data_IF_559750895953
#
_entry.id   IF_559750895953
#
_cell.length_a   1.000
_cell.length_b   1.000
_cell.length_c   1.000
_cell.angle_alpha   90.00
_cell.angle_beta   90.00
_cell.angle_gamma   90.00
#
_symmetry.space_group_name_H-M   'P 1'
#
loop_
_entity.id
_entity.type
_entity.pdbx_description
1 polymer ?
#
# COMPACT_ATOMS: atom_id res chain seq x y z
N UNK A 1 0.31 -83.56 -39.54
CA UNK A 1 -0.53 -82.83 -38.05
C UNK A 1 0.62 -82.69 -37.40
N UNK A 2 0.98 -81.70 -36.59
CA UNK A 2 1.92 -81.19 -36.22
C UNK A 2 1.83 -81.01 -34.75
N UNK A 3 3.06 -82.08 -33.79
CA UNK A 3 3.19 -81.77 -32.26
C UNK A 3 2.87 -80.28 -31.83
N UNK A 4 2.00 -80.22 -30.69
CA UNK A 4 1.81 -78.71 -29.73
C UNK A 4 3.11 -78.49 -28.77
N UNK A 5 3.39 -77.22 -28.97
CA UNK A 5 4.94 -76.74 -28.32
C UNK A 5 4.67 -77.23 -26.90
N UNK A 6 6.06 -76.98 -26.52
CA UNK A 6 6.47 -77.28 -25.20
C UNK A 6 6.00 -75.87 -24.23
N UNK A 7 5.46 -75.53 -23.02
CA UNK A 7 5.07 -74.67 -22.35
C UNK A 7 6.57 -73.61 -21.62
N UNK A 8 6.38 -72.14 -22.51
CA UNK A 8 7.72 -71.61 -21.72
C UNK A 8 6.66 -71.13 -19.90
N UNK A 9 7.09 -71.39 -19.02
CA UNK A 9 6.61 -70.73 -17.83
C UNK A 9 6.94 -69.23 -17.82
N UNK A 10 5.74 -68.50 -17.36
CA UNK A 10 5.64 -67.03 -17.59
C UNK A 10 6.29 -66.30 -15.91
N UNK A 11 7.20 -65.91 -16.04
CA UNK A 11 7.66 -65.26 -14.65
C UNK A 11 6.72 -64.38 -13.93
N UNK A 12 6.46 -64.05 -12.68
CA UNK A 12 5.65 -63.31 -12.35
C UNK A 12 5.42 -61.92 -12.46
N UNK A 13 4.02 -61.06 -12.59
CA UNK A 13 3.37 -60.22 -13.13
C UNK A 13 4.85 -58.60 -12.06
N UNK A 14 5.48 -59.37 -11.42
CA UNK A 14 5.70 -57.98 -9.78
C UNK A 14 7.14 -57.47 -10.02
N UNK A 15 8.03 -57.76 -11.33
CA UNK A 15 9.09 -57.28 -11.15
C UNK A 15 9.68 -56.13 -12.58
N UNK A 16 9.26 -56.13 -13.55
CA UNK A 16 8.88 -55.52 -15.19
C UNK A 16 8.98 -53.84 -15.19
N UNK A 17 8.73 -53.21 -13.47
CA UNK A 17 8.60 -51.79 -13.34
C UNK A 17 10.03 -51.09 -13.11
N UNK A 18 10.92 -51.75 -12.71
CA UNK A 18 12.23 -51.27 -11.75
C UNK A 18 13.32 -51.36 -12.77
N UNK A 19 13.08 -51.25 -14.18
CA UNK A 19 14.56 -50.81 -14.96
C UNK A 19 14.21 -49.49 -15.84
N UNK A 20 14.47 -48.06 -15.33
CA UNK A 20 14.56 -47.12 -16.08
C UNK A 20 14.99 -46.04 -14.81
N UNK A 21 16.44 -45.80 -14.60
CA UNK A 21 16.83 -44.88 -13.79
C UNK A 21 17.26 -43.24 -14.34
N UNK A 22 16.60 -42.30 -13.66
CA UNK A 22 16.56 -40.74 -13.79
C UNK A 22 17.07 -40.32 -15.08
N UNK A 23 15.73 -39.68 -15.87
CA UNK A 23 15.47 -38.56 -15.88
C UNK A 23 15.44 -37.97 -14.68
N UNK A 24 16.49 -36.67 -14.02
CA UNK A 24 16.07 -35.22 -13.40
C UNK A 24 15.56 -34.74 -13.84
N UNK A 25 14.04 -34.65 -13.17
CA UNK A 25 13.50 -33.48 -13.26
C UNK A 25 14.21 -32.48 -12.24
N UNK A 26 14.78 -31.53 -13.12
CA UNK A 26 14.87 -30.60 -12.47
C UNK A 26 13.70 -29.95 -11.78
N UNK A 27 13.69 -30.13 -10.68
CA UNK A 27 12.34 -29.03 -10.02
C UNK A 27 12.99 -27.40 -10.07
N UNK A 28 12.28 -27.42 -11.27
CA UNK A 28 11.91 -25.91 -11.11
C UNK A 28 11.82 -25.53 -9.43
N UNK A 29 12.54 -25.58 -8.84
CA UNK A 29 12.21 -24.34 -7.17
C UNK A 29 12.08 -23.05 -7.58
N UNK A 30 10.66 -22.86 -8.47
CA UNK A 30 9.88 -21.72 -7.84
C UNK A 30 11.16 -21.51 -6.20
N UNK A 31 11.95 -20.15 -6.08
CA UNK A 31 11.98 -19.39 -5.16
C UNK A 31 10.80 -19.05 -4.94
N UNK A 32 9.67 -18.90 -4.09
CA UNK A 32 8.97 -18.37 -3.81
C UNK A 32 9.75 -16.81 -3.07
N UNK A 33 10.29 -15.81 -3.71
CA UNK A 33 10.60 -14.94 -3.53
C UNK A 33 9.73 -14.31 -2.62
N UNK A 34 9.49 -14.59 -1.29
CA UNK A 34 8.57 -14.07 -0.24
C UNK A 34 9.66 -12.84 0.06
N UNK A 35 9.42 -11.62 -0.64
CA UNK A 35 9.63 -10.76 -0.61
C UNK A 35 9.42 -10.13 0.84
N UNK A 36 11.17 -10.18 1.85
CA UNK A 36 10.78 -9.45 3.27
C UNK A 36 10.37 -8.28 3.15
N UNK A 37 8.83 -8.11 3.42
CA UNK A 37 8.26 -6.76 3.77
C UNK A 37 9.06 -6.47 5.23
N UNK A 38 10.37 -5.94 4.98
CA UNK A 38 10.81 -4.86 5.93
C UNK A 38 9.95 -4.15 6.72
N UNK A 39 9.65 -4.11 8.03
CA UNK A 39 8.85 -3.33 8.33
C UNK A 39 9.42 -2.07 8.70
N UNK A 40 9.15 -0.99 7.87
CA UNK A 40 9.84 0.58 7.36
C UNK A 40 9.81 1.11 9.06
N UNK A 41 11.31 1.83 9.12
CA UNK A 41 10.89 1.95 10.95
C UNK A 41 10.55 3.36 10.84
N UNK A 42 9.99 3.43 12.34
CA UNK A 42 9.08 4.61 12.36
C UNK A 42 9.97 5.88 12.46
N UNK A 43 9.91 7.11 12.18
CA UNK A 43 10.21 8.38 12.87
C UNK A 43 9.35 9.18 13.52
N UNK A 44 9.75 9.80 14.56
CA UNK A 44 8.73 10.92 15.32
C UNK A 44 8.97 12.23 14.32
N UNK A 45 9.83 12.57 13.10
CA UNK A 45 9.83 13.95 12.65
C UNK A 45 9.42 13.76 11.35
N UNK A 46 8.20 14.91 10.94
CA UNK A 46 7.79 14.79 9.65
C UNK A 46 8.75 14.87 8.51
N UNK A 47 8.69 14.04 7.44
CA UNK A 47 9.73 14.26 6.37
C UNK A 47 9.52 15.52 5.82
N UNK A 48 10.57 16.05 4.67
CA UNK A 48 9.85 16.75 3.63
C UNK A 48 8.97 16.24 3.30
N UNK A 49 8.09 16.33 2.45
CA UNK A 49 7.28 15.93 1.21
C UNK A 49 7.90 16.12 0.05
N UNK A 50 7.52 15.02 -0.63
CA UNK A 50 8.09 14.80 -2.59
C UNK A 50 7.83 16.31 -2.78
N UNK A 51 9.03 16.95 -3.55
CA UNK A 51 8.55 17.94 -4.65
C UNK A 51 7.64 17.50 -5.42
N UNK A 52 6.49 18.52 -5.73
CA UNK A 52 5.76 18.59 -7.39
C UNK A 52 6.62 17.73 -8.54
N UNK A 53 6.43 16.43 -8.81
CA UNK A 53 7.00 16.13 -9.88
C UNK A 53 6.89 17.15 -11.25
N UNK A 54 7.64 17.57 -12.24
CA UNK A 54 6.98 18.08 -13.53
C UNK A 54 6.86 17.19 -14.52
N UNK A 55 6.52 15.57 -14.19
CA UNK A 55 6.65 14.51 -15.32
C UNK A 55 5.39 14.94 -16.19
N UNK A 56 5.05 14.91 -17.32
CA UNK A 56 3.91 15.27 -18.45
C UNK A 56 2.48 14.51 -17.55
N UNK A 57 1.60 14.81 -17.19
CA UNK A 57 -0.01 14.30 -17.21
C UNK A 57 0.11 12.90 -17.89
N UNK A 58 0.70 11.65 -18.08
CA UNK A 58 0.11 10.29 -18.34
C UNK A 58 -1.23 9.95 -17.45
N UNK A 59 -2.32 10.42 -18.12
CA UNK A 59 -3.31 10.44 -17.74
C UNK A 59 -3.17 10.25 -15.76
N UNK A 60 -3.71 10.96 -15.47
CA UNK A 60 -3.87 11.15 -14.00
C UNK A 60 -5.69 10.98 -13.95
N UNK A 61 -5.78 10.15 -13.29
CA UNK A 61 -7.24 9.69 -12.89
C UNK A 61 -7.61 10.72 -11.51
N UNK A 62 -8.60 11.69 -12.12
CA UNK A 62 -9.04 12.22 -10.51
C UNK A 62 -9.46 11.25 -9.48
N UNK A 63 -9.46 11.94 -8.64
CA UNK A 63 -10.30 11.01 -7.19
C UNK A 63 -10.90 11.68 -6.32
N UNK A 64 -12.13 11.05 -5.74
CA UNK A 64 -12.51 12.33 -4.79
C UNK A 64 -11.48 11.87 -3.37
N UNK A 65 -11.76 13.06 -2.59
CA UNK A 65 -11.14 12.93 -1.24
C UNK A 65 -12.47 13.33 -0.52
N UNK A 66 -12.36 12.42 0.35
CA UNK A 66 -12.87 12.65 1.98
C UNK A 66 -12.27 13.20 2.76
N UNK A 67 -12.72 14.60 3.32
CA UNK A 67 -11.32 14.57 4.87
C UNK A 67 -12.67 15.26 6.10
N UNK A 68 -11.69 14.42 7.11
CA UNK A 68 -12.27 14.93 8.41
C UNK A 68 -11.39 15.24 9.01
N UNK A 69 -11.81 16.69 9.94
CA UNK A 69 -10.50 17.19 10.78
C UNK A 69 -11.76 16.84 12.47
N UNK A 70 -11.29 16.13 13.42
CA UNK A 70 -11.78 15.75 14.43
C UNK A 70 -10.91 17.14 15.69
N UNK A 71 -11.72 17.49 16.62
CA UNK A 71 -11.18 17.85 18.03
C UNK A 71 -10.50 16.92 18.82
N UNK A 72 -10.18 17.63 19.33
CA UNK A 72 -9.07 17.03 20.39
C UNK A 72 -9.58 15.89 21.21
N UNK A 73 -10.86 16.06 21.46
CA UNK A 73 -12.09 14.59 22.04
C UNK A 73 -12.39 13.80 20.97
N UNK A 74 -12.23 13.91 19.87
CA UNK A 74 -12.69 13.01 18.47
C UNK A 74 -13.90 13.56 18.07
N UNK A 75 -14.17 14.57 18.74
CA UNK A 75 -16.00 14.74 18.10
C UNK A 75 -15.14 15.85 16.86
N UNK A 76 -16.21 15.89 16.07
CA UNK A 76 -15.86 16.75 14.15
C UNK A 76 -15.80 18.07 14.75
N UNK A 77 -15.05 18.62 14.48
CA UNK A 77 -14.80 19.94 13.63
C UNK A 77 -15.15 20.35 12.56
N UNK A 78 -14.87 20.16 11.11
CA UNK A 78 -15.55 19.81 9.87
C UNK A 78 -15.26 18.16 9.49
N UNK A 79 -15.68 18.35 8.18
CA UNK A 79 -15.79 17.15 7.32
C UNK A 79 -16.44 17.91 5.78
N UNK A 80 -15.49 17.29 4.83
CA UNK A 80 -16.35 17.40 3.46
C UNK A 80 -15.50 16.90 2.28
N UNK A 81 -16.03 17.19 0.96
CA UNK A 81 -15.12 16.27 -0.12
C UNK A 81 -14.89 17.49 -1.05
N UNK A 82 -13.63 16.76 -1.91
CA UNK A 82 -13.61 17.41 -3.29
C UNK A 82 -12.97 16.36 -4.26
N UNK A 83 -12.85 16.64 -5.59
CA UNK A 83 -12.31 15.94 -6.60
C UNK A 83 -10.84 16.65 -6.11
N UNK A 84 -9.72 15.66 -6.37
CA UNK A 84 -8.26 15.80 -6.30
C UNK A 84 -7.59 15.38 -7.85
N UNK A 85 -6.90 15.98 -8.42
CA UNK A 85 -6.61 15.88 -9.98
C UNK A 85 -4.74 15.59 -9.21
N UNK A 86 -4.34 14.65 -9.82
CA UNK A 86 -2.65 14.36 -9.54
C UNK A 86 -2.50 13.21 -8.46
N UNK A 87 -1.33 13.10 -8.57
CA UNK A 87 -0.49 12.65 -6.93
C UNK A 87 0.26 13.61 -6.28
N UNK A 88 0.60 14.46 -6.15
CA UNK A 88 1.49 15.38 -5.42
C UNK A 88 0.80 15.31 -4.18
N UNK A 89 1.41 14.59 -2.81
CA UNK A 89 1.14 15.10 -1.49
C UNK A 89 0.94 16.26 -1.18
N UNK A 90 2.24 16.87 -1.81
CA UNK A 90 2.39 18.59 -0.98
C UNK A 90 1.48 19.69 -1.58
N UNK A 91 0.63 18.58 -3.43
CA UNK A 91 -0.39 19.48 -3.87
C UNK A 91 -1.29 19.39 -2.90
N UNK A 92 -1.94 18.49 -2.50
CA UNK A 92 -3.23 17.67 -1.83
C UNK A 92 -2.83 18.46 -0.67
N UNK A 93 -1.97 18.55 0.16
CA UNK A 93 -1.80 19.17 1.60
C UNK A 93 -1.98 20.65 1.36
N UNK A 94 -1.69 21.53 0.50
CA UNK A 94 -1.92 22.62 -0.09
C UNK A 94 -3.21 23.27 -0.49
N UNK A 95 -3.93 22.01 -1.41
CA UNK A 95 -5.22 22.44 -1.47
C UNK A 95 -6.35 22.42 0.09
N UNK A 96 -5.91 21.64 0.52
CA UNK A 96 -6.34 21.12 1.86
C UNK A 96 -6.42 21.99 2.86
N UNK A 97 -5.28 22.47 2.66
CA UNK A 97 -5.33 23.81 3.94
C UNK A 97 -5.86 25.26 3.27
N UNK A 98 -5.97 25.46 1.93
CA UNK A 98 -6.83 26.75 1.37
C UNK A 98 -8.08 26.21 1.49
N UNK A 99 -8.76 24.99 1.52
CA UNK A 99 -10.11 25.01 1.16
C UNK A 99 -10.27 25.10 3.26
N UNK A 100 -9.90 24.87 4.24
CA UNK A 100 -9.84 24.82 5.95
C UNK A 100 -9.92 26.03 5.91
N UNK A 101 -8.63 26.97 5.49
CA UNK A 101 -8.66 28.49 5.54
C UNK A 101 -10.27 29.61 5.01
N UNK A 102 -10.38 28.86 3.51
CA UNK A 102 -11.78 29.61 3.41
C UNK A 102 -13.06 29.38 3.92
N UNK A 103 -12.95 28.21 4.96
CA UNK A 103 -14.18 27.94 6.04
C UNK A 103 -13.96 28.95 7.08
N UNK A 104 -13.18 29.68 7.38
CA UNK A 104 -12.53 30.72 8.55
C UNK A 104 -12.94 30.43 9.40
N UNK A 105 -11.96 28.75 9.81
CA UNK A 105 -12.29 28.45 11.17
C UNK A 105 -10.92 28.16 11.64
N UNK A 106 -9.20 28.84 10.99
CA UNK A 106 -8.33 29.39 11.51
C UNK A 106 -7.32 29.49 10.46
N UNK A 107 -6.30 30.28 11.00
CA UNK A 107 -5.37 31.04 9.99
C UNK A 107 -4.64 29.84 10.29
N UNK A 108 -4.90 28.42 9.35
CA UNK A 108 -3.59 27.21 9.30
C UNK A 108 -2.74 27.45 8.03
N UNK A 109 -1.63 27.41 8.36
CA UNK A 109 -0.67 27.24 7.25
C UNK A 109 -0.07 26.07 6.65
N UNK A 110 0.16 26.12 5.42
CA UNK A 110 0.21 24.49 5.02
C UNK A 110 1.02 23.20 6.08
N UNK A 111 2.23 24.36 6.82
CA UNK A 111 2.60 23.65 7.35
C UNK A 111 2.16 22.92 8.99
N UNK A 112 0.97 23.99 9.19
CA UNK A 112 0.47 22.81 10.20
C UNK A 112 -0.34 21.73 10.27
N UNK A 113 -0.70 21.63 9.15
CA UNK A 113 -2.04 20.18 8.75
C UNK A 113 -0.62 19.05 8.32
N UNK A 114 -1.06 17.89 8.89
CA UNK A 114 -0.51 16.48 8.65
C UNK A 114 -2.09 15.84 8.12
N UNK A 115 -1.61 15.32 7.18
CA UNK A 115 -2.77 14.45 6.50
C UNK A 115 -2.49 12.90 6.88
N UNK A 116 -3.45 12.33 7.38
CA UNK A 116 -3.36 10.91 8.28
C UNK A 116 -4.37 9.99 6.72
N UNK A 117 -4.01 8.86 6.98
CA UNK A 117 -4.66 7.91 6.32
C UNK A 117 -5.37 7.16 7.46
N UNK A 118 -6.76 6.67 7.80
CA UNK A 118 -7.34 5.87 8.77
C UNK A 118 -7.50 4.93 8.35
N UNK A 119 -6.83 3.74 9.59
CA UNK A 119 -6.55 2.00 9.53
C UNK A 119 -7.84 1.95 10.01
N UNK A 120 -8.07 0.25 9.49
CA UNK A 120 -9.50 -0.45 10.49
C UNK A 120 -9.67 0.09 11.95
N UNK A 121 -8.27 -0.34 12.32
CA UNK A 121 -8.25 -0.49 14.17
C UNK A 121 -8.31 1.35 14.88
N UNK A 122 -8.49 2.36 13.84
CA UNK A 122 -8.46 3.36 14.15
C UNK A 122 -7.07 4.57 14.09
N UNK A 123 -6.36 3.51 13.71
CA UNK A 123 -5.01 3.70 13.97
C UNK A 123 -4.58 5.05 12.85
N UNK A 124 -4.14 6.47 13.18
CA UNK A 124 -3.46 6.84 11.77
C UNK A 124 -2.22 6.84 11.36
N UNK A 125 -1.95 6.39 9.82
CA UNK A 125 -0.61 6.69 8.97
C UNK A 125 -0.50 7.97 8.18
N UNK A 126 0.00 8.85 8.38
CA UNK A 126 0.95 9.93 7.69
C UNK A 126 1.10 9.52 6.42
N UNK A 127 0.41 10.54 5.91
CA UNK A 127 0.17 10.51 4.01
C UNK A 127 2.06 11.42 3.72
N UNK A 128 3.02 10.66 3.87
CA UNK A 128 4.12 11.44 3.18
C UNK A 128 4.59 11.53 2.07
N UNK A 129 4.20 10.22 1.37
CA UNK A 129 4.65 9.92 0.00
C UNK A 129 3.34 10.24 -1.22
N UNK A 130 3.81 10.89 -2.71
CA UNK A 130 2.85 10.80 -3.69
C UNK A 130 1.55 9.74 -4.05
N UNK A 131 0.70 10.04 -4.30
CA UNK A 131 -0.78 9.21 -4.00
C UNK A 131 -0.95 8.16 -5.25
N UNK A 132 -0.80 6.86 -5.25
CA UNK A 132 -1.07 6.07 -5.94
C UNK A 132 -1.69 6.24 -7.70
N UNK A 133 -1.61 5.24 -8.24
CA UNK A 133 -2.04 5.93 -9.80
C UNK A 133 -3.97 5.63 -9.76
N UNK A 134 -4.52 5.20 -8.34
CA UNK A 134 -5.87 4.71 -8.54
C UNK A 134 -7.06 6.38 -8.58
N UNK A 135 -8.39 6.01 -9.42
CA UNK A 135 -8.82 6.91 -8.79
C UNK A 135 -9.39 6.55 -7.65
N UNK A 136 -9.71 5.76 -7.02
CA UNK A 136 -10.62 5.55 -5.75
C UNK A 136 -10.58 6.88 -4.88
N UNK A 137 -11.55 6.52 -4.11
CA UNK A 137 -11.80 7.79 -3.42
C UNK A 137 -10.65 7.69 -1.95
N UNK A 138 -10.02 8.31 -1.60
CA UNK A 138 -9.03 8.94 -0.41
C UNK A 138 -9.78 9.30 0.78
N UNK A 139 -10.01 8.79 1.89
CA UNK A 139 -10.13 9.15 2.93
C UNK A 139 -8.97 9.77 4.05
N UNK A 140 -9.11 11.19 3.96
CA UNK A 140 -7.89 11.87 5.31
C UNK A 140 -8.90 11.90 6.44
N UNK A 141 -7.68 11.74 7.10
CA UNK A 141 -7.86 12.40 8.68
C UNK A 141 -7.14 13.72 8.82
N UNK A 142 -7.35 14.91 9.17
CA UNK A 142 -6.84 16.37 9.43
C UNK A 142 -6.32 16.32 11.22
N UNK A 143 -4.74 15.98 10.85
CA UNK A 143 -4.00 16.40 12.33
C UNK A 143 -3.42 17.59 12.08
N UNK A 144 -3.46 18.37 13.41
CA UNK A 144 -3.11 19.89 13.01
C UNK A 144 -1.24 19.65 14.11
N UNK A 145 -1.09 19.60 14.05
CA UNK A 145 0.60 20.00 14.07
C UNK A 145 0.60 20.42 16.03
N UNK A 146 1.32 19.75 16.75
CA UNK A 146 0.67 20.41 18.07
C UNK A 146 0.36 20.04 19.33
N UNK A 147 -1.74 19.22 18.32
CA UNK A 147 -2.12 18.47 19.08
C UNK A 147 -1.90 16.81 19.55
N UNK A 148 -2.96 16.85 20.49
CA UNK A 148 -2.47 15.26 21.36
C UNK A 148 -2.31 14.07 19.45
N UNK A 149 -3.39 14.39 18.80
CA UNK A 149 -3.22 13.17 17.87
C UNK A 149 -2.09 13.57 16.94
N UNK A 150 -1.34 14.81 16.75
CA UNK A 150 0.19 14.93 16.25
C UNK A 150 1.21 13.93 17.38
N UNK A 151 0.99 14.03 18.74
CA UNK A 151 1.92 13.93 18.98
C UNK A 151 2.29 11.81 19.40
N UNK A 152 1.34 11.87 18.73
CA UNK A 152 1.34 9.82 18.26
C UNK A 152 1.74 9.54 17.80
N UNK A 153 1.72 10.30 16.38
CA UNK A 153 1.80 10.01 14.92
C UNK A 153 3.16 9.13 14.92
N UNK A 154 3.35 8.06 13.87
CA UNK A 154 4.43 7.87 13.54
C UNK A 154 4.90 7.62 12.01
N UNK A 155 5.31 8.50 11.55
CA UNK A 155 5.90 8.50 10.18
C UNK A 155 7.27 7.30 9.40
N UNK A 156 6.22 6.91 8.35
CA UNK A 156 7.51 6.27 7.56
C UNK A 156 8.55 6.78 7.18
N UNK A 157 9.55 5.73 8.30
CA UNK A 157 10.84 6.16 7.27
C UNK A 157 10.98 5.56 5.34
N UNK A 158 10.88 6.28 4.82
CA UNK A 158 10.31 5.87 3.06
C UNK A 158 11.97 6.34 2.38
N UNK A 159 13.57 6.85 2.99
CA UNK A 159 14.14 6.46 2.69
C UNK A 159 15.25 5.38 3.22
N UNK A 160 14.69 4.64 4.08
CA UNK A 160 15.52 3.27 5.00
C UNK A 160 15.46 2.33 3.65
#
# INVERSE_FOLDING_TARGET
>A
RRQPPRQREVPPLEQRRQRRPHRRHQHHQHHDALGHVEVIPAREIMPRLPRPSPLPNLVLRPRMIMYVWPNIHGGLITHGTFVFGGRSVFRLRSELARRLGDLAIMDLEVADLVMCLPTHDGRLIPLVVDLPRSGETLHIVVVIVGSPAYMVLQYADVDA
#
